data_IF_276924232721
#
_entry.id   IF_276924232721
#
_cell.length_a   1.000
_cell.length_b   1.000
_cell.length_c   1.000
_cell.angle_alpha   90.00
_cell.angle_beta   90.00
_cell.angle_gamma   90.00
#
_symmetry.space_group_name_H-M   'P 1'
#
loop_
_entity.id
_entity.type
_entity.pdbx_description
1 polymer ?
#
# COMPACT_ATOMS: atom_id res chain seq x y z
N UNK A 1 26.32 0.38 0.24
CA UNK A 1 26.34 -0.72 1.20
C UNK A 1 27.04 -0.94 2.04
N UNK A 2 28.09 -1.52 1.51
CA UNK A 2 29.43 -1.91 2.18
C UNK A 2 29.99 -0.95 3.00
N UNK A 3 29.71 0.11 2.94
CA UNK A 3 30.22 1.50 4.07
C UNK A 3 29.54 1.53 4.67
N UNK A 4 28.37 1.49 5.18
CA UNK A 4 27.04 1.49 6.33
C UNK A 4 27.51 0.12 7.56
N UNK A 5 27.24 -0.85 6.19
CA UNK A 5 27.47 -2.34 7.04
C UNK A 5 29.14 -2.17 8.07
N UNK A 6 30.27 -1.53 7.40
CA UNK A 6 31.85 -1.57 7.82
C UNK A 6 31.09 -0.13 9.05
N UNK A 7 30.27 0.69 9.26
CA UNK A 7 29.74 1.62 9.75
C UNK A 7 29.05 0.75 11.51
N UNK A 8 28.03 0.21 11.04
CA UNK A 8 27.27 -0.60 11.85
C UNK A 8 26.37 -1.81 11.70
N UNK A 9 27.75 -3.12 11.97
CA UNK A 9 27.76 -4.17 11.64
C UNK A 9 26.35 -4.88 11.53
N UNK A 10 25.28 -3.87 12.52
CA UNK A 10 24.18 -5.36 13.11
C UNK A 10 23.07 -4.12 12.19
N UNK A 11 23.13 -3.45 11.54
CA UNK A 11 22.30 -2.92 10.57
C UNK A 11 21.57 -4.14 9.87
N UNK A 12 20.00 -4.17 10.25
CA UNK A 12 19.30 -5.27 9.18
C UNK A 12 18.57 -4.58 8.24
N UNK A 13 18.36 -5.41 6.91
CA UNK A 13 18.10 -4.51 5.86
C UNK A 13 16.44 -5.09 5.48
N UNK A 14 15.68 -4.11 5.02
CA UNK A 14 14.60 -5.08 4.77
C UNK A 14 14.00 -4.21 3.27
N UNK A 15 13.63 -4.75 2.27
CA UNK A 15 12.66 -4.86 1.01
C UNK A 15 11.56 -3.67 1.45
N UNK A 16 11.63 -3.23 0.61
CA UNK A 16 10.34 -2.17 0.58
C UNK A 16 8.77 -3.42 0.42
N UNK A 17 7.84 -3.31 1.72
CA UNK A 17 7.21 -3.94 1.48
C UNK A 17 6.20 -3.59 0.19
N UNK A 18 5.74 -2.16 0.19
CA UNK A 18 4.90 -1.64 -0.74
C UNK A 18 5.31 -2.34 -2.24
N UNK A 19 7.06 -2.07 -2.52
CA UNK A 19 7.23 -2.47 -3.71
C UNK A 19 7.30 -3.98 -4.18
N UNK A 20 7.49 -4.88 -2.62
CA UNK A 20 7.45 -6.47 -3.63
C UNK A 20 5.98 -6.45 -3.79
N UNK A 21 4.92 -5.61 -2.87
CA UNK A 21 3.69 -5.68 -3.01
C UNK A 21 3.00 -5.97 -4.30
N UNK A 22 3.87 -4.74 -5.00
CA UNK A 22 3.08 -3.53 -6.35
C UNK A 22 4.09 -4.64 -7.68
N UNK A 23 5.26 -5.15 -7.19
CA UNK A 23 5.93 -6.51 -8.08
C UNK A 23 5.27 -7.87 -7.89
N UNK A 24 4.49 -8.50 -6.85
CA UNK A 24 3.40 -9.58 -7.13
C UNK A 24 2.28 -9.40 -7.77
N UNK A 25 2.26 -7.83 -7.98
CA UNK A 25 0.65 -7.62 -8.51
C UNK A 25 0.64 -7.67 -10.02
N UNK A 26 2.11 -7.47 -10.44
CA UNK A 26 2.59 -7.72 -12.01
C UNK A 26 1.82 -8.94 -13.25
N UNK A 27 2.11 -9.72 -11.89
CA UNK A 27 1.25 -10.99 -12.95
C UNK A 27 0.01 -11.63 -13.18
N UNK A 28 -0.25 -11.16 -14.22
CA UNK A 28 -2.09 -12.02 -15.20
C UNK A 28 -2.07 -12.71 -15.86
N UNK A 29 -2.94 -13.40 -16.11
CA UNK A 29 -3.27 -14.28 -17.47
C UNK A 29 -3.58 -13.48 -18.45
N UNK A 30 -3.15 -14.29 -19.73
CA UNK A 30 -3.36 -13.15 -20.89
C UNK A 30 -4.61 -12.66 -21.51
N UNK A 31 -5.37 -13.34 -21.10
CA UNK A 31 -7.18 -12.02 -21.22
C UNK A 31 -7.07 -10.94 -20.07
N UNK A 32 -7.12 -11.33 -18.77
CA UNK A 32 -6.69 -9.51 -18.45
C UNK A 32 -5.29 -8.39 -18.71
N UNK A 33 -4.42 -9.19 -19.49
CA UNK A 33 -3.80 -9.01 -19.56
C UNK A 33 -3.63 -8.06 -20.80
N UNK A 34 -4.52 -8.57 -21.52
CA UNK A 34 -5.17 -7.64 -22.97
C UNK A 34 -5.68 -6.94 -22.89
N UNK A 35 -6.92 -7.60 -21.42
CA UNK A 35 -7.87 -5.88 -21.23
C UNK A 35 -7.98 -5.00 -21.16
N UNK A 36 -6.39 -4.84 -20.13
CA UNK A 36 -5.85 -3.83 -19.70
C UNK A 36 -4.97 -3.04 -20.85
N UNK A 37 -3.98 -3.87 -21.36
CA UNK A 37 -3.58 -3.07 -22.08
C UNK A 37 -4.71 -2.46 -23.54
N UNK A 38 -5.55 -3.21 -24.08
CA UNK A 38 -6.63 -2.63 -24.43
C UNK A 38 -7.20 -0.87 -24.11
N UNK A 39 -7.48 -0.96 -22.34
CA UNK A 39 -7.94 -0.14 -21.92
C UNK A 39 -7.20 0.87 -21.89
N UNK A 40 -5.61 0.52 -21.92
CA UNK A 40 -4.56 1.97 -21.76
C UNK A 40 -4.66 2.51 -23.54
N UNK A 41 -5.03 1.74 -24.51
CA UNK A 41 -4.44 1.82 -25.63
C UNK A 41 -5.99 3.22 -26.23
N UNK A 42 -7.18 2.53 -25.36
CA UNK A 42 -8.79 3.17 -25.22
C UNK A 42 -8.16 4.68 -25.19
N UNK A 43 -7.73 4.84 -23.66
CA UNK A 43 -7.86 5.98 -23.02
C UNK A 43 -6.22 6.73 -23.42
N UNK A 44 -5.14 6.36 -24.07
CA UNK A 44 -4.24 7.24 -25.04
C UNK A 44 -4.74 7.58 -26.09
N UNK A 45 -5.83 6.98 -27.12
CA UNK A 45 -6.56 7.17 -28.15
C UNK A 45 -7.16 8.64 -27.81
N UNK A 46 -8.13 8.60 -26.89
CA UNK A 46 -8.90 9.96 -26.66
C UNK A 46 -7.65 10.78 -26.03
N UNK A 47 -6.95 10.38 -25.55
CA UNK A 47 -5.92 11.68 -24.87
C UNK A 47 -4.98 12.21 -25.78
N UNK A 48 -4.64 11.40 -26.49
CA UNK A 48 -3.33 11.60 -27.61
C UNK A 48 -3.69 12.93 -28.49
N UNK A 49 -4.53 13.70 -28.56
CA UNK A 49 -5.29 15.11 -29.23
C UNK A 49 -5.78 15.92 -28.28
N UNK A 50 -5.46 17.26 -27.94
CA UNK A 50 -6.03 18.02 -27.73
C UNK A 50 -7.42 17.94 -27.94
N UNK A 51 -7.97 18.13 -29.12
CA UNK A 51 -8.78 18.29 -29.78
C UNK A 51 -10.12 16.63 -29.04
N UNK A 52 -9.41 15.31 -29.32
CA UNK A 52 -9.99 14.27 -28.58
C UNK A 52 -10.82 14.38 -27.41
N UNK A 53 -9.57 15.28 -26.54
CA UNK A 53 -10.12 15.22 -25.10
C UNK A 53 -11.28 16.46 -24.74
N UNK A 54 -10.87 17.41 -25.67
CA UNK A 54 -12.22 18.88 -25.57
C UNK A 54 -13.74 18.18 -26.22
N UNK A 55 -13.68 17.64 -27.51
CA UNK A 55 -14.60 16.48 -27.99
C UNK A 55 -15.19 15.53 -26.69
N UNK A 56 -14.70 14.36 -26.15
CA UNK A 56 -15.27 14.00 -25.26
C UNK A 56 -15.45 14.62 -23.99
N UNK A 57 -15.13 15.55 -23.52
CA UNK A 57 -15.53 16.89 -22.70
C UNK A 57 -16.81 16.68 -22.34
N UNK A 58 -17.11 17.72 -23.91
CA UNK A 58 -18.37 18.02 -24.53
C UNK A 58 -19.40 17.00 -24.26
N UNK A 59 -18.97 15.72 -25.08
CA UNK A 59 -20.05 14.40 -24.67
C UNK A 59 -20.28 13.96 -23.43
N UNK A 60 -19.08 13.76 -22.44
CA UNK A 60 -19.75 13.55 -20.66
C UNK A 60 -20.53 14.86 -20.24
N UNK A 61 -20.38 16.06 -21.07
CA UNK A 61 -21.43 17.20 -20.32
C UNK A 61 -22.81 17.02 -20.83
N UNK A 62 -22.55 16.65 -22.25
CA UNK A 62 -23.91 16.67 -22.94
C UNK A 62 -25.07 15.18 -22.49
N UNK A 63 -24.14 14.08 -21.61
CA UNK A 63 -24.69 12.68 -21.42
C UNK A 63 -25.08 13.26 -19.69
N UNK A 64 -24.47 14.12 -19.09
CA UNK A 64 -24.67 14.27 -17.71
C UNK A 64 -23.94 13.17 -16.95
N UNK A 65 -22.69 12.96 -17.51
CA UNK A 65 -21.56 12.05 -16.56
C UNK A 65 -20.96 12.70 -15.40
N UNK A 66 -20.95 12.79 -14.09
CA UNK A 66 -20.46 12.44 -13.35
C UNK A 66 -18.80 13.37 -13.66
N UNK A 67 -17.96 12.43 -13.92
CA UNK A 67 -17.32 12.42 -14.56
C UNK A 67 -16.93 13.42 -15.81
N UNK A 68 -16.05 14.67 -16.23
CA UNK A 68 -16.00 15.24 -17.46
C UNK A 68 -14.16 14.49 -18.30
N UNK A 69 -13.68 13.62 -17.51
CA UNK A 69 -12.22 13.52 -17.96
C UNK A 69 -11.71 11.99 -17.70
N UNK A 70 -11.33 11.52 -18.80
CA UNK A 70 -10.38 10.39 -18.07
C UNK A 70 -9.26 10.81 -17.57
N UNK A 71 -8.27 9.88 -16.72
CA UNK A 71 -7.07 10.18 -16.33
C UNK A 71 -6.36 9.47 -17.23
N UNK A 72 -5.02 10.13 -17.05
CA UNK A 72 -3.88 9.70 -18.22
C UNK A 72 -3.19 9.07 -17.16
N UNK A 73 -2.58 7.70 -18.19
CA UNK A 73 -1.64 6.77 -17.41
C UNK A 73 -0.49 7.41 -17.69
N UNK A 74 0.37 6.93 -16.22
CA UNK A 74 1.95 7.29 -16.62
C UNK A 74 2.60 5.95 -16.10
N UNK A 75 3.40 5.02 -16.54
CA UNK A 75 3.78 3.91 -16.54
C UNK A 75 4.61 4.16 -15.25
N UNK A 76 4.67 4.73 -14.45
CA UNK A 76 5.99 4.99 -13.20
C UNK A 76 5.30 4.51 -11.97
N UNK A 77 3.66 4.34 -11.84
CA UNK A 77 2.65 4.12 -10.65
C UNK A 77 1.62 3.35 -10.90
N UNK A 78 1.97 2.36 -10.77
CA UNK A 78 0.86 0.92 -10.29
C UNK A 78 -0.23 1.49 -9.96
N UNK A 79 -0.51 2.56 -9.04
CA UNK A 79 -1.74 2.46 -7.89
C UNK A 79 -2.35 3.28 -9.25
N UNK A 80 -1.90 4.27 -10.13
CA UNK A 80 -2.82 4.95 -11.10
C UNK A 80 -3.86 3.95 -11.61
N UNK A 81 -3.35 2.99 -11.84
CA UNK A 81 -4.35 2.17 -12.76
C UNK A 81 -5.80 1.98 -12.41
N UNK A 82 -5.71 1.96 -10.87
CA UNK A 82 -7.15 1.64 -10.66
C UNK A 82 -8.19 2.56 -10.78
N UNK A 83 -7.87 4.04 -10.60
CA UNK A 83 -8.43 5.19 -10.54
C UNK A 83 -8.36 5.53 -11.75
N UNK A 84 -7.67 4.51 -12.73
CA UNK A 84 -7.87 4.85 -14.37
C UNK A 84 -9.33 4.23 -14.90
N UNK A 85 -8.91 3.07 -14.14
CA UNK A 85 -10.20 1.66 -14.97
C UNK A 85 -11.38 1.82 -14.46
N UNK A 86 -11.21 2.77 -13.02
CA UNK A 86 -12.92 3.12 -13.10
C UNK A 86 -13.30 3.90 -13.56
N UNK A 87 -12.58 4.65 -13.66
CA UNK A 87 -13.13 6.12 -14.51
C UNK A 87 -13.70 5.91 -15.94
N UNK A 88 -12.82 4.42 -16.67
CA UNK A 88 -13.02 4.08 -18.11
C UNK A 88 -14.32 3.37 -17.58
N UNK A 89 -14.28 2.60 -17.22
CA UNK A 89 -15.64 1.85 -16.49
C UNK A 89 -16.93 2.54 -16.39
N UNK A 90 -17.01 3.57 -15.18
CA UNK A 90 -17.76 5.00 -15.15
C UNK A 90 -18.13 5.16 -16.59
N UNK A 91 -17.77 5.95 -17.38
CA UNK A 91 -17.35 6.49 -18.65
C UNK A 91 -17.89 5.63 -20.04
N UNK A 92 -18.42 4.18 -19.89
CA UNK A 92 -17.81 3.52 -21.07
C UNK A 92 -18.59 3.58 -21.79
N UNK A 93 -20.04 4.72 -21.71
CA UNK A 93 -21.08 4.37 -22.50
C UNK A 93 -20.10 5.70 -23.66
N UNK A 94 -20.03 6.73 -23.49
CA UNK A 94 -19.55 7.88 -23.56
C UNK A 94 -18.60 7.66 -24.18
N UNK A 95 -17.61 6.95 -23.50
CA UNK A 95 -16.48 6.26 -24.67
C UNK A 95 -16.97 5.87 -25.81
N UNK A 96 -18.01 4.56 -25.81
CA UNK A 96 -18.32 3.52 -26.75
C UNK A 96 -18.82 4.51 -27.77
N UNK A 97 -19.56 6.07 -27.54
CA UNK A 97 -20.25 6.87 -28.37
C UNK A 97 -19.24 7.66 -28.93
N UNK A 98 -18.04 8.29 -28.65
CA UNK A 98 -17.17 8.67 -28.93
C UNK A 98 -16.14 7.92 -29.54
N UNK A 99 -16.11 6.37 -29.47
CA UNK A 99 -15.00 6.06 -30.69
C UNK A 99 -16.22 5.42 -32.06
N UNK A 100 -17.35 5.10 -31.56
CA UNK A 100 -18.35 5.18 -32.92
C UNK A 100 -18.34 6.39 -34.26
N UNK A 101 -18.29 7.78 -33.21
CA UNK A 101 -18.51 8.91 -34.20
C UNK A 101 -17.00 8.71 -34.45
N UNK A 102 -15.75 8.50 -34.11
CA UNK A 102 -14.69 8.74 -34.59
C UNK A 102 -14.01 7.65 -35.38
N UNK A 103 -15.18 6.52 -35.64
CA UNK A 103 -14.79 5.30 -36.62
C UNK A 103 -13.74 4.12 -35.93
N UNK A 104 -13.47 4.38 -34.72
CA UNK A 104 -12.25 3.63 -33.70
C UNK A 104 -12.62 2.47 -34.01
N UNK A 105 -11.60 1.44 -34.12
CA UNK A 105 -11.70 -0.16 -34.19
C UNK A 105 -11.94 -0.64 -32.81
N UNK A 106 -11.75 0.16 -32.07
CA UNK A 106 -11.88 -0.01 -30.14
C UNK A 106 -13.35 0.04 -29.94
N UNK A 107 -14.42 0.62 -30.84
CA UNK A 107 -15.37 0.93 -30.23
C UNK A 107 -15.84 -0.33 -30.43
N UNK A 108 -16.10 -1.79 -30.91
CA UNK A 108 -16.49 -3.29 -30.45
C UNK A 108 -16.01 -3.58 -29.52
N UNK A 109 -14.99 -2.99 -28.24
CA UNK A 109 -14.85 -3.27 -27.29
C UNK A 109 -16.08 -3.08 -26.11
N UNK A 110 -16.31 -2.60 -26.09
CA UNK A 110 -17.57 -1.63 -25.17
C UNK A 110 -18.66 -2.64 -25.80
N UNK A 111 -18.80 -3.05 -26.70
CA UNK A 111 -19.90 -4.07 -27.12
C UNK A 111 -19.56 -5.54 -26.93
N UNK A 112 -18.45 -6.41 -26.41
CA UNK A 112 -18.26 -7.39 -26.22
C UNK A 112 -18.15 -7.16 -24.61
N UNK A 113 -19.12 -7.70 -24.06
CA UNK A 113 -19.69 -8.29 -21.96
C UNK A 113 -18.63 -8.77 -21.46
N UNK A 114 -17.98 -10.01 -22.45
CA UNK A 114 -17.01 -10.62 -21.34
C UNK A 114 -15.76 -9.60 -21.29
N UNK A 115 -15.35 -8.96 -22.32
CA UNK A 115 -14.86 -7.64 -22.09
C UNK A 115 -14.47 -6.68 -21.29
N UNK A 116 -16.04 -5.99 -21.15
CA UNK A 116 -16.45 -5.23 -20.24
C UNK A 116 -16.61 -6.07 -18.66
N UNK A 117 -16.73 -7.00 -18.65
CA UNK A 117 -16.62 -8.02 -17.44
C UNK A 117 -14.89 -7.92 -16.84
N UNK A 118 -14.26 -7.84 -17.74
CA UNK A 118 -12.82 -7.81 -17.25
C UNK A 118 -12.16 -6.61 -17.20
N UNK A 119 -12.74 -6.01 -17.47
CA UNK A 119 -12.37 -4.41 -17.21
C UNK A 119 -13.07 -3.76 -15.72
N UNK A 120 -14.35 -4.65 -15.09
CA UNK A 120 -14.91 -4.58 -14.23
C UNK A 120 -14.32 -4.70 -13.14
N UNK A 121 -13.57 -6.37 -13.29
CA UNK A 121 -12.73 -6.79 -12.43
C UNK A 121 -11.42 -6.25 -11.81
N UNK A 122 -10.70 -6.02 -13.03
CA UNK A 122 -9.65 -5.12 -13.50
C UNK A 122 -9.91 -3.73 -12.37
N UNK A 123 -10.88 -2.86 -12.55
CA UNK A 123 -11.03 -1.66 -11.78
C UNK A 123 -10.96 -2.17 -10.58
N UNK A 124 -11.62 -3.02 -9.89
CA UNK A 124 -12.58 -3.54 -8.01
C UNK A 124 -11.34 -4.15 -7.79
N UNK A 125 -10.22 -4.97 -8.38
CA UNK A 125 -8.79 -5.70 -8.48
C UNK A 125 -7.86 -4.81 -7.93
N UNK A 126 -7.76 -3.70 -8.60
CA UNK A 126 -6.84 -2.70 -8.35
C UNK A 126 -6.99 -1.46 -7.53
N UNK A 127 -8.56 -1.18 -7.57
CA UNK A 127 -8.40 -0.92 -6.49
C UNK A 127 -8.27 -1.58 -4.60
N UNK A 128 -8.96 -2.61 -4.72
CA UNK A 128 -8.45 -2.99 -3.90
C UNK A 128 -6.92 -3.59 -3.17
N UNK A 129 -6.21 -3.60 -4.07
CA UNK A 129 -4.99 -3.55 -4.08
C UNK A 129 -3.70 -1.97 -3.57
N UNK A 130 -4.65 -1.01 -4.35
CA UNK A 130 -4.58 0.67 -3.84
C UNK A 130 -4.83 0.78 -2.75
N UNK A 131 -5.90 0.22 -1.40
CA UNK A 131 -6.50 0.62 -0.34
C UNK A 131 -5.31 -0.58 0.06
N UNK A 132 -4.91 -1.72 0.14
CA UNK A 132 -3.58 -2.38 0.58
C UNK A 132 -2.62 -1.15 0.77
N UNK A 133 -2.46 -0.77 -0.37
CA UNK A 133 -1.06 0.20 -0.53
C UNK A 133 -1.30 1.44 0.61
N UNK A 134 -2.44 1.97 0.01
CA UNK A 134 -2.60 3.05 1.51
C UNK A 134 -2.68 3.15 2.67
N UNK A 135 -2.85 2.16 2.94
CA UNK A 135 -3.08 1.61 4.43
C UNK A 135 -1.65 1.13 4.88
N UNK A 136 -0.72 0.97 3.95
CA UNK A 136 0.79 0.74 4.44
C UNK A 136 1.73 1.86 3.87
N UNK A 137 0.65 2.75 3.79
CA UNK A 137 1.35 4.68 3.86
C UNK A 137 1.36 5.19 4.66
N UNK A 138 1.99 5.12 5.80
CA UNK A 138 1.88 5.89 6.94
C UNK A 138 3.05 6.02 7.92
N UNK A 139 2.83 7.53 8.38
CA UNK A 139 4.03 7.91 8.93
C UNK A 139 3.83 6.81 10.93
N UNK A 140 5.23 6.00 11.03
CA UNK A 140 5.47 5.16 12.32
C UNK A 140 4.50 3.46 11.68
N UNK A 141 4.50 3.47 10.33
CA UNK A 141 4.32 1.92 10.92
C UNK A 141 5.60 0.89 11.01
N UNK A 142 5.55 0.20 11.49
CA UNK A 142 6.14 -0.76 11.87
C UNK A 142 6.54 -2.00 10.80
N UNK A 143 7.11 -3.04 11.29
CA UNK A 143 7.28 -4.11 10.20
C UNK A 143 6.10 -4.87 10.70
N UNK A 144 6.00 -5.12 11.75
CA UNK A 144 4.72 -6.27 12.00
C UNK A 144 3.64 -5.68 11.69
N UNK A 145 3.25 -4.50 12.05
CA UNK A 145 2.08 -3.86 11.26
C UNK A 145 1.77 -4.01 10.26
N UNK A 146 3.07 -4.28 9.05
CA UNK A 146 2.63 -3.95 7.64
C UNK A 146 2.32 -5.72 6.99
N UNK A 147 2.85 -6.36 7.93
CA UNK A 147 2.89 -7.91 7.92
C UNK A 147 1.49 -8.48 8.07
N UNK A 148 0.99 -7.83 9.22
CA UNK A 148 -0.32 -8.36 9.51
C UNK A 148 -1.58 -7.71 8.73
N UNK A 149 -1.35 -6.23 7.65
CA UNK A 149 -1.97 -5.91 6.75
C UNK A 149 -1.72 -6.94 5.74
N UNK A 150 -0.86 -7.35 5.34
CA UNK A 150 -0.19 -7.92 4.07
C UNK A 150 -0.99 -9.48 4.47
N UNK A 151 -0.61 -10.05 5.78
CA UNK A 151 -1.72 -11.32 5.69
C UNK A 151 -3.11 -11.10 5.92
N UNK A 152 -3.63 -10.32 6.56
CA UNK A 152 -5.03 -9.87 6.13
C UNK A 152 -5.59 -9.46 4.78
N UNK A 153 -4.64 -9.36 3.91
CA UNK A 153 -4.87 -8.86 2.45
C UNK A 153 -4.90 -10.39 1.99
N UNK A 154 -3.69 -11.33 2.25
CA UNK A 154 -3.50 -12.52 1.83
C UNK A 154 -4.96 -13.36 1.83
N UNK A 155 -5.56 -13.68 3.34
CA UNK A 155 -6.60 -14.18 4.04
C UNK A 155 -8.20 -14.01 2.79
N UNK A 156 -7.96 -11.79 2.79
CA UNK A 156 -9.05 -11.99 1.99
C UNK A 156 -9.03 -12.18 0.18
N UNK A 157 -8.17 -12.41 -0.21
CA UNK A 157 -7.43 -13.23 -1.39
C UNK A 157 -8.10 -15.03 -1.17
N UNK A 158 -8.16 -15.65 -0.59
CA UNK A 158 -8.15 -16.61 -0.23
C UNK A 158 -10.34 -16.81 -0.28
N UNK A 159 -10.47 -15.90 0.90
CA UNK A 159 -12.07 -15.98 1.10
C UNK A 159 -12.79 -15.30 -0.99
N UNK A 160 -12.17 -14.26 -1.17
CA UNK A 160 -12.41 -14.04 -2.52
C UNK A 160 -12.23 -15.26 -3.76
N UNK A 161 -11.28 -15.88 -3.42
CA UNK A 161 -11.32 -17.60 -4.31
C UNK A 161 -12.09 -18.02 -3.79
N UNK A 162 -13.02 -18.46 -2.46
CA UNK A 162 -13.99 -18.97 -2.02
C UNK A 162 -15.31 -18.65 -3.11
N UNK A 163 -15.16 -17.60 -2.76
CA UNK A 163 -16.66 -16.98 -3.43
C UNK A 163 -16.41 -17.23 -5.44
N UNK A 164 -15.45 -16.64 -5.44
CA UNK A 164 -15.69 -17.04 -7.45
C UNK A 164 -15.58 -18.36 -7.83
N UNK A 165 -15.19 -19.64 -6.86
CA UNK A 165 -15.55 -20.98 -7.17
C UNK A 165 -16.86 -21.01 -6.88
N UNK A 166 -17.84 -20.74 -6.58
CA UNK A 166 -19.13 -20.86 -6.25
C UNK A 166 -20.09 -19.71 -7.12
N UNK A 167 -19.39 -18.97 -8.43
CA UNK A 167 -19.91 -18.17 -9.30
C UNK A 167 -20.01 -17.20 -8.80
N UNK A 168 -19.79 -16.57 -7.27
CA UNK A 168 -20.11 -15.48 -6.73
C UNK A 168 -19.02 -14.26 -7.27
N UNK A 169 -19.81 -13.13 -7.52
CA UNK A 169 -18.39 -12.11 -8.16
C UNK A 169 -19.07 -10.69 -7.11
N UNK A 170 -19.77 -10.93 -6.16
CA UNK A 170 -20.43 -10.18 -4.81
C UNK A 170 -19.25 -9.54 -4.24
N UNK A 171 -17.69 -9.91 -4.28
CA UNK A 171 -16.75 -9.38 -3.57
C UNK A 171 -16.43 -8.25 -4.42
N UNK A 172 -16.27 -8.02 -5.59
CA UNK A 172 -16.16 -6.85 -7.00
C UNK A 172 -17.50 -6.34 -6.97
N UNK A 173 -17.38 -5.06 -6.17
CA UNK A 173 -18.72 -4.35 -6.13
C UNK A 173 -19.33 -3.93 -8.19
N UNK A 174 -18.17 -3.67 -8.79
CA UNK A 174 -18.50 -2.99 -9.87
C UNK A 174 -18.77 -3.77 -10.88
N UNK A 175 -17.92 -5.46 -10.76
CA UNK A 175 -18.06 -6.64 -11.97
C UNK A 175 -19.83 -7.02 -11.11
N UNK A 176 -20.04 -6.82 -9.64
CA UNK A 176 -21.28 -7.87 -9.68
C UNK A 176 -22.46 -7.04 -10.16
N UNK A 177 -22.85 -5.37 -9.99
CA UNK A 177 -23.50 -4.44 -10.35
C UNK A 177 -23.71 -4.68 -12.26
N UNK A 178 -22.85 -5.00 -12.59
CA UNK A 178 -22.78 -4.86 -13.97
C UNK A 178 -23.37 -6.30 -14.75
N UNK A 179 -23.03 -7.42 -14.13
CA UNK A 179 -23.26 -8.94 -13.94
C UNK A 179 -25.24 -9.00 -13.86
N UNK A 180 -25.24 -8.34 -12.42
CA UNK A 180 -27.09 -8.07 -12.29
C UNK A 180 -27.46 -7.56 -13.46
N UNK A 181 -26.78 -6.44 -13.90
CA UNK A 181 -27.46 -5.15 -14.83
C UNK A 181 -27.43 -5.96 -16.46
N UNK A 182 -26.82 -6.62 -16.54
CA UNK A 182 -26.67 -7.32 -18.11
C UNK A 182 -26.98 -8.68 -18.64
N UNK A 183 -27.40 -9.25 -17.59
CA UNK A 183 -27.92 -11.04 -17.63
C UNK A 183 -26.48 -11.42 -18.20
N UNK A 184 -25.75 -11.84 -17.79
CA UNK A 184 -24.59 -12.74 -18.51
C UNK A 184 -24.74 -13.88 -18.33
N UNK A 185 -24.28 -14.80 -19.83
CA UNK A 185 -24.69 -15.94 -20.03
C UNK A 185 -23.18 -16.47 -19.57
N UNK A 186 -22.06 -15.92 -19.86
CA UNK A 186 -20.54 -16.76 -19.76
C UNK A 186 -19.68 -16.20 -18.79
N UNK A 187 -20.56 -16.16 -17.29
CA UNK A 187 -20.28 -15.58 -15.95
C UNK A 187 -19.09 -16.88 -15.39
N UNK A 188 -19.27 -17.99 -15.93
CA UNK A 188 -18.77 -19.03 -15.52
C UNK A 188 -17.08 -18.84 -16.39
N UNK A 189 -17.37 -18.54 -17.46
CA UNK A 189 -15.95 -18.75 -17.98
C UNK A 189 -15.18 -17.25 -17.52
N UNK A 190 -15.80 -16.00 -17.13
CA UNK A 190 -15.14 -14.63 -16.24
C UNK A 190 -14.81 -15.27 -15.00
N UNK A 191 -15.72 -16.59 -14.11
CA UNK A 191 -14.99 -16.71 -13.18
C UNK A 191 -13.71 -17.52 -12.80
N UNK A 192 -13.80 -18.42 -13.86
CA UNK A 192 -12.06 -19.54 -13.83
C UNK A 192 -10.99 -18.32 -14.50
N UNK A 193 -11.55 -17.44 -15.09
CA UNK A 193 -10.23 -16.36 -15.63
C UNK A 193 -9.77 -15.72 -13.77
N UNK A 194 -11.12 -15.27 -13.36
CA UNK A 194 -10.61 -14.37 -12.28
C UNK A 194 -10.14 -15.42 -11.43
N UNK A 195 -10.48 -16.46 -11.30
CA UNK A 195 -9.88 -17.60 -10.53
C UNK A 195 -8.57 -17.95 -10.72
N UNK A 196 -7.82 -17.63 -11.71
CA UNK A 196 -6.63 -18.01 -12.19
C UNK A 196 -6.02 -16.91 -11.74
N UNK A 197 -6.21 -15.68 -11.88
CA UNK A 197 -5.60 -14.24 -11.60
C UNK A 197 -5.34 -14.30 -9.95
N UNK A 198 -6.39 -14.55 -9.30
CA UNK A 198 -6.86 -14.55 -7.49
C UNK A 198 -4.96 -15.33 -6.96
N UNK A 199 -5.32 -17.31 -7.46
CA UNK A 199 -4.67 -18.24 -7.23
C UNK A 199 -3.10 -17.21 -7.69
N UNK A 200 -2.70 -17.10 -9.07
CA UNK A 200 -1.26 -16.40 -8.84
C UNK A 200 -0.72 -15.43 -8.13
N UNK A 201 -1.49 -14.58 -8.17
CA UNK A 201 -1.49 -13.10 -6.96
C UNK A 201 -1.35 -13.53 -5.67
N UNK A 202 -2.45 -14.40 -5.15
CA UNK A 202 -1.99 -15.19 -3.77
C UNK A 202 -0.95 -16.07 -3.89
N UNK A 203 -0.32 -16.95 -4.77
CA UNK A 203 0.94 -17.72 -4.34
C UNK A 203 2.26 -16.48 -4.47
N UNK A 204 1.93 -15.61 -5.71
CA UNK A 204 3.53 -14.81 -5.70
C UNK A 204 3.32 -13.83 -4.28
N UNK A 205 2.11 -13.32 -3.67
CA UNK A 205 2.32 -12.72 -2.24
C UNK A 205 2.42 -13.59 -1.24
N UNK A 206 2.44 -14.88 -1.44
CA UNK A 206 3.47 -15.89 -0.38
C UNK A 206 4.65 -16.11 -0.58
N UNK A 207 4.70 -16.11 -2.00
CA UNK A 207 6.28 -16.54 -2.38
C UNK A 207 7.39 -15.08 -2.09
N UNK A 208 7.07 -14.03 -2.02
CA UNK A 208 7.52 -12.25 -1.86
C UNK A 208 7.54 -12.20 -0.26
N UNK A 209 6.77 -13.05 0.41
CA UNK A 209 6.09 -12.54 1.95
C UNK A 209 6.40 -14.14 2.87
N UNK A 210 6.87 -15.26 3.00
CA UNK A 210 6.84 -16.52 3.28
C UNK A 210 7.01 -16.25 4.86
N UNK A 211 7.70 -15.76 5.80
CA UNK A 211 7.59 -15.67 6.77
C UNK A 211 6.06 -14.86 7.18
N UNK A 212 5.39 -14.52 6.46
CA UNK A 212 4.05 -14.20 7.04
C UNK A 212 2.93 -15.49 6.87
N UNK A 213 3.08 -16.73 6.37
CA UNK A 213 2.38 -17.27 6.50
C UNK A 213 2.68 -18.54 7.15
N UNK A 214 4.21 -18.83 7.61
CA UNK A 214 4.51 -19.84 8.13
C UNK A 214 3.75 -19.40 9.94
N UNK A 215 3.08 -18.76 10.29
CA UNK A 215 2.96 -18.71 11.33
C UNK A 215 3.57 -18.47 12.63
N UNK A 216 4.79 -17.97 12.27
CA UNK A 216 5.79 -17.92 13.35
C UNK A 216 5.51 -16.63 14.02
N UNK A 217 5.27 -16.81 15.34
CA UNK A 217 4.48 -16.20 16.50
C UNK A 217 5.52 -16.02 17.59
N UNK A 218 6.31 -16.11 16.88
CA UNK A 218 7.99 -15.93 18.02
C UNK A 218 8.12 -14.17 18.05
N UNK A 219 7.27 -13.57 17.46
CA UNK A 219 7.43 -11.73 17.45
C UNK A 219 5.97 -11.47 18.11
N UNK A 220 5.18 -12.36 18.36
CA UNK A 220 3.68 -11.83 18.60
C UNK A 220 3.79 -10.74 20.18
N UNK A 221 4.72 -11.42 21.03
CA UNK A 221 4.50 -10.76 22.20
C UNK A 221 5.30 -9.17 22.19
N UNK A 222 5.92 -9.19 21.02
CA UNK A 222 6.38 -7.61 20.71
C UNK A 222 5.00 -6.39 20.70
N UNK A 223 4.06 -7.62 20.11
CA UNK A 223 2.52 -6.60 19.70
C UNK A 223 1.86 -6.61 20.89
N UNK A 224 1.76 -7.65 21.68
CA UNK A 224 0.85 -8.22 22.53
C UNK A 224 1.66 -9.15 23.99
N UNK A 225 2.29 -8.10 24.82
CA UNK A 225 3.22 -9.30 26.01
C UNK A 225 2.43 -9.92 27.10
N UNK A 226 1.56 -9.29 26.67
CA UNK A 226 0.18 -9.92 27.93
C UNK A 226 -0.93 -10.89 27.44
N UNK A 227 -0.45 -11.88 26.46
CA UNK A 227 -1.45 -12.55 26.25
C UNK A 227 -1.14 -14.01 26.64
N UNK A 228 -2.18 -14.85 27.13
CA UNK A 228 -2.05 -16.15 28.26
C UNK A 228 -1.12 -17.10 27.58
N UNK A 229 -0.30 -16.77 26.52
CA UNK A 229 0.81 -18.07 26.20
C UNK A 229 1.87 -17.16 25.38
N UNK A 230 2.53 -16.51 25.88
CA UNK A 230 3.92 -15.76 25.46
C UNK A 230 5.08 -16.70 25.64
N UNK A 231 5.26 -18.30 26.36
CA UNK A 231 6.05 -18.29 26.08
C UNK A 231 6.34 -19.56 25.35
N UNK A 232 5.26 -20.04 25.26
CA UNK A 232 5.49 -21.66 23.81
C UNK A 232 6.18 -21.12 22.84
N UNK A 233 6.02 -19.68 22.31
CA UNK A 233 6.62 -19.58 20.60
C UNK A 233 7.58 -18.56 20.48
N UNK A 234 8.17 -17.78 21.67
CA UNK A 234 9.23 -16.39 21.69
C UNK A 234 10.21 -16.83 21.01
N UNK A 235 10.79 -17.97 21.11
CA UNK A 235 12.41 -18.09 20.50
C UNK A 235 13.37 -17.15 21.59
N UNK A 236 12.79 -17.00 22.56
CA UNK A 236 14.26 -16.48 23.76
C UNK A 236 14.51 -17.10 24.18
N UNK A 237 15.60 -16.50 24.84
CA UNK A 237 16.72 -17.44 26.54
C UNK A 237 16.11 -17.54 27.33
N UNK A 238 16.39 -18.40 28.04
CA UNK A 238 15.53 -19.07 29.77
C UNK A 238 15.03 -17.68 30.31
N UNK A 239 16.37 -16.68 30.87
CA UNK A 239 16.41 -15.35 31.34
C UNK A 239 15.23 -14.33 30.88
N UNK A 240 15.53 -14.45 29.40
CA UNK A 240 14.64 -13.61 28.82
C UNK A 240 13.35 -13.66 29.03
N UNK A 241 12.51 -15.15 28.77
CA UNK A 241 11.51 -15.95 28.90
C UNK A 241 10.85 -15.25 30.51
N UNK A 242 11.68 -15.81 31.22
CA UNK A 242 11.23 -15.57 32.94
C UNK A 242 10.77 -14.08 32.64
N UNK A 243 11.42 -13.08 32.78
CA UNK A 243 11.61 -11.51 32.06
C UNK A 243 10.45 -11.06 31.81
N UNK A 244 9.68 -11.94 30.66
CA UNK A 244 8.54 -11.76 29.72
C UNK A 244 7.40 -12.28 30.86
N UNK A 245 7.56 -12.98 31.41
CA UNK A 245 6.68 -14.11 32.61
C UNK A 245 6.33 -12.87 33.35
N UNK A 246 7.11 -11.90 34.02
CA UNK A 246 7.43 -11.29 34.76
C UNK A 246 6.69 -9.93 34.20
N UNK A 247 6.37 -9.55 33.62
CA UNK A 247 5.96 -8.54 33.26
C UNK A 247 4.79 -8.63 32.24
N UNK A 248 4.20 -9.63 32.07
CA UNK A 248 2.79 -10.25 31.31
C UNK A 248 1.80 -10.31 32.22
N UNK A 249 2.50 -10.88 33.67
CA UNK A 249 1.80 -10.83 35.11
C UNK A 249 1.32 -9.63 35.49
N UNK A 250 1.66 -8.04 35.31
CA UNK A 250 2.09 -7.53 36.07
C UNK A 250 0.42 -6.25 35.63
N UNK A 251 -0.47 -6.56 36.33
CA UNK A 251 -1.77 -6.21 35.88
C UNK A 251 -1.70 -4.82 35.74
N UNK A 252 -0.60 -3.51 36.44
CA UNK A 252 -0.60 -2.23 36.41
C UNK A 252 0.24 -1.86 34.77
N UNK A 253 1.46 -2.84 34.42
CA UNK A 253 1.70 -2.47 33.49
C UNK A 253 0.76 -3.02 31.94
N UNK A 254 -0.34 -3.64 32.19
CA UNK A 254 -1.14 -3.97 31.34
C UNK A 254 -1.98 -2.94 31.10
N UNK A 255 -2.66 -2.70 32.20
CA UNK A 255 -3.21 -1.19 32.47
C UNK A 255 -2.71 0.48 31.27
N UNK A 256 -1.12 -0.07 31.75
CA UNK A 256 -0.88 1.28 30.70
C UNK A 256 -0.44 0.43 29.75
N UNK A 257 -0.44 -0.17 29.00
CA UNK A 257 -0.14 -0.89 27.53
C UNK A 257 -1.30 -0.42 27.45
N UNK A 258 -2.73 -0.20 27.75
CA UNK A 258 -3.81 -0.31 26.45
C UNK A 258 -3.79 1.59 26.48
N UNK A 259 -3.24 2.16 26.66
CA UNK A 259 -2.65 3.92 26.88
C UNK A 259 -1.86 4.40 26.31
N UNK A 260 -0.98 3.92 26.21
CA UNK A 260 -0.32 4.01 24.96
C UNK A 260 0.54 2.90 23.80
N UNK A 261 1.30 3.79 22.77
CA UNK A 261 1.73 2.98 22.01
C UNK A 261 2.73 1.49 21.99
N UNK A 262 2.66 0.61 21.25
CA UNK A 262 3.55 -0.37 21.92
C UNK A 262 5.17 -0.06 21.69
N UNK A 263 5.76 0.91 20.55
CA UNK A 263 6.90 1.70 20.56
C UNK A 263 7.04 2.76 22.29
N UNK A 264 6.19 3.22 22.59
CA UNK A 264 6.53 4.02 23.88
C UNK A 264 6.55 3.15 24.82
N UNK A 265 5.27 2.05 25.25
CA UNK A 265 5.45 1.06 26.01
C UNK A 265 7.08 0.41 26.31
N UNK A 266 7.40 -0.58 25.38
CA UNK A 266 9.10 -0.43 25.35
C UNK A 266 9.91 0.06 25.91
N UNK A 267 9.72 1.45 25.58
CA UNK A 267 10.62 2.47 25.99
C UNK A 267 10.63 2.75 27.35
N UNK A 268 9.11 2.66 27.81
CA UNK A 268 8.87 2.98 29.13
C UNK A 268 9.38 1.38 30.07
N UNK A 269 9.11 0.95 30.00
CA UNK A 269 9.66 -0.95 30.46
C UNK A 269 10.73 -0.84 30.31
N UNK A 270 12.16 -0.31 29.46
CA UNK A 270 13.75 -0.19 29.56
C UNK A 270 14.27 -0.38 30.47
N UNK A 271 13.39 0.79 31.35
CA UNK A 271 14.75 0.67 32.98
C UNK A 271 14.21 -0.39 33.58
N UNK A 272 13.62 -1.54 33.55
CA UNK A 272 13.70 -2.58 34.31
C UNK A 272 14.04 -3.74 33.86
N UNK A 273 13.10 -4.08 32.51
CA UNK A 273 13.24 -5.16 31.54
C UNK A 273 14.19 -4.72 30.14
N UNK A 274 15.40 -4.60 30.28
CA UNK A 274 16.20 -3.68 29.31
C UNK A 274 16.31 -4.67 28.15
N UNK A 275 16.77 -5.72 28.50
CA UNK A 275 17.06 -6.87 27.30
C UNK A 275 15.91 -6.86 26.58
N UNK A 276 14.22 -7.09 27.02
CA UNK A 276 13.05 -7.44 26.15
C UNK A 276 13.07 -6.42 25.56
N UNK A 277 13.20 -4.74 25.89
CA UNK A 277 12.57 -3.47 25.03
C UNK A 277 14.10 -3.39 24.09
N UNK A 278 15.24 -3.95 24.24
CA UNK A 278 16.05 -3.89 23.10
C UNK A 278 15.40 -4.46 21.99
N UNK A 279 15.04 -6.04 22.68
CA UNK A 279 14.74 -7.05 21.47
C UNK A 279 13.75 -6.37 20.58
N UNK A 280 12.40 -5.77 21.13
CA UNK A 280 11.45 -5.44 20.99
C UNK A 280 11.43 -4.54 20.11
N UNK A 281 12.38 -3.28 20.70
CA UNK A 281 12.98 -2.35 19.53
C UNK A 281 13.48 -2.31 18.83
N UNK A 282 14.10 -3.33 18.57
CA UNK A 282 15.17 -3.78 17.38
C UNK A 282 14.31 -4.28 16.45
N UNK A 283 12.89 -4.75 16.72
CA UNK A 283 12.03 -5.26 15.21
C UNK A 283 11.06 -4.31 14.98
N UNK A 284 10.88 -3.49 16.20
CA UNK A 284 9.85 -2.31 15.58
C UNK A 284 10.48 -1.10 15.00
N UNK A 285 11.78 -0.37 15.03
CA UNK A 285 12.41 0.33 14.45
C UNK A 285 12.87 0.44 12.83
N UNK A 286 12.61 -0.98 12.31
CA UNK A 286 12.50 -0.74 11.00
C UNK A 286 11.52 -0.48 10.18
N UNK A 287 11.44 0.27 9.40
CA UNK A 287 10.58 1.03 8.63
C UNK A 287 10.33 0.27 7.05
N UNK A 288 9.23 -0.51 7.04
CA UNK A 288 8.98 -1.46 5.89
C UNK A 288 8.28 -0.61 4.45
N UNK A 289 8.56 0.70 4.67
CA UNK A 289 7.81 1.66 3.60
C UNK A 289 9.12 2.62 2.90
N UNK A 290 8.76 2.98 1.82
CA UNK A 290 9.49 4.41 1.19
C UNK A 290 9.00 5.58 1.66
N UNK A 291 7.65 5.56 2.50
CA UNK A 291 7.18 6.75 3.13
C UNK A 291 8.11 7.43 3.60
N UNK A 292 9.33 7.41 4.45
CA UNK A 292 9.87 8.06 5.53
C UNK A 292 10.56 8.90 4.30
N UNK A 293 11.81 8.18 3.30
CA UNK A 293 12.20 7.92 2.04
C UNK A 293 11.57 9.40 1.19
N UNK A 294 10.26 9.64 0.89
CA UNK A 294 9.25 9.86 0.14
C UNK A 294 9.48 11.62 0.69
N UNK A 295 8.89 11.40 2.19
CA UNK A 295 9.09 12.76 2.84
C UNK A 295 9.93 13.39 2.27
N UNK A 296 10.98 12.81 3.18
CA UNK A 296 12.07 13.24 2.71
C UNK A 296 13.05 13.96 1.76
N UNK A 297 12.81 13.02 0.47
CA UNK A 297 12.66 14.11 -0.61
C UNK A 297 12.13 14.77 -0.95
N UNK A 298 10.61 15.29 -0.51
CA UNK A 298 9.86 16.04 -0.22
C UNK A 298 10.07 17.20 -0.17
N UNK A 299 10.62 17.22 1.50
CA UNK A 299 11.33 17.85 1.78
C UNK A 299 12.55 18.58 1.11
N UNK A 300 13.30 17.66 1.35
CA UNK A 300 14.71 18.47 0.49
C UNK A 300 14.08 19.09 -0.71
N UNK A 301 13.63 18.51 -1.47
CA UNK A 301 12.91 19.56 -2.67
C UNK A 301 12.49 20.68 -2.17
N UNK A 302 11.78 21.05 -1.04
CA UNK A 302 11.64 22.21 -0.96
C UNK A 302 12.86 23.19 -0.07
N UNK A 303 13.69 22.35 0.56
CA UNK A 303 14.91 23.14 1.20
C UNK A 303 15.50 23.28 0.43
N UNK A 304 15.91 22.77 -0.84
CA UNK A 304 16.82 23.15 -1.51
C UNK A 304 15.96 23.63 -3.11
N UNK A 305 16.69 25.64 -2.60
CA UNK A 305 15.97 26.35 -2.92
C UNK A 305 17.62 26.65 -3.99
N UNK A 306 16.91 27.33 -5.28
CA UNK A 306 18.21 27.98 -6.24
C UNK A 306 19.24 29.42 -5.38
N UNK A 307 18.75 30.32 -3.96
CA UNK A 307 19.52 30.68 -3.39
C UNK A 307 20.14 30.49 -2.48
N UNK A 308 20.69 29.02 -2.20
CA UNK A 308 20.91 28.82 -0.79
C UNK A 308 22.54 28.48 -1.09
N UNK A 309 23.53 29.49 -1.13
CA UNK A 309 24.77 28.98 -1.07
C UNK A 309 25.70 27.96 -0.65
N UNK A 310 24.94 26.83 0.08
CA UNK A 310 25.62 25.90 1.18
C UNK A 310 24.72 24.60 1.19
N UNK A 311 25.30 23.70 0.03
CA UNK A 311 24.55 21.87 0.41
C UNK A 311 24.36 21.46 1.85
N UNK A 312 24.33 22.05 3.27
CA UNK A 312 23.97 21.31 4.23
C UNK A 312 23.07 21.39 4.80
N UNK A 313 22.25 20.50 4.41
CA UNK A 313 20.40 19.99 4.06
C UNK A 313 20.13 19.40 5.85
N UNK A 314 21.27 18.82 6.61
CA UNK A 314 20.95 17.80 7.43
C UNK A 314 19.99 18.38 8.47
N UNK A 315 20.74 19.49 9.23
CA UNK A 315 19.56 19.66 10.29
C UNK A 315 18.40 20.55 9.95
N UNK A 316 18.20 20.88 8.42
CA UNK A 316 16.63 21.12 8.08
C UNK A 316 16.12 20.48 7.76
N UNK A 317 16.65 18.94 7.03
CA UNK A 317 15.83 17.70 6.96
C UNK A 317 15.39 17.45 8.24
N UNK A 318 15.82 17.17 8.91
CA UNK A 318 15.86 16.24 10.46
C UNK A 318 14.69 17.23 10.98
N UNK A 319 14.89 18.42 11.00
CA UNK A 319 13.66 19.32 11.61
C UNK A 319 12.51 19.14 10.60
N UNK A 320 12.92 19.47 9.10
CA UNK A 320 10.86 18.90 8.70
C UNK A 320 10.70 17.57 8.23
N UNK A 321 11.25 16.54 8.57
CA UNK A 321 10.81 15.11 8.22
C UNK A 321 10.36 14.54 10.14
N UNK A 322 11.12 15.31 11.14
CA UNK A 322 10.75 14.60 12.31
C UNK A 322 9.75 15.57 13.58
N UNK A 323 8.92 14.90 14.34
CA UNK A 323 8.55 15.61 15.44
C UNK A 323 8.92 15.57 16.13
N UNK A 324 10.49 15.80 16.37
CA UNK A 324 11.18 16.19 17.24
C UNK A 324 10.85 17.58 17.14
N UNK A 325 10.34 18.04 18.30
CA UNK A 325 10.32 19.72 19.46
C UNK A 325 12.21 20.09 19.18
N UNK A 326 12.44 20.99 18.66
CA UNK A 326 13.57 21.30 18.80
C UNK A 326 14.10 21.78 20.26
N UNK A 327 14.95 21.90 21.08
CA UNK A 327 15.01 21.95 22.37
C UNK A 327 15.24 23.81 22.14
N UNK A 328 14.63 24.75 21.94
CA UNK A 328 14.30 26.11 21.68
C UNK A 328 15.35 26.48 23.17
N UNK A 329 15.23 26.43 24.04
CA UNK A 329 15.94 26.76 25.37
C UNK A 329 17.45 26.59 25.27
N UNK A 330 17.56 25.60 24.79
CA UNK A 330 19.19 25.14 24.59
C UNK A 330 19.77 25.42 23.36
N UNK A 331 18.77 26.29 22.41
CA UNK A 331 19.35 26.81 20.99
C UNK A 331 19.42 28.19 21.71
N UNK A 332 18.90 28.88 22.34
CA UNK A 332 18.33 30.33 22.69
C UNK A 332 19.35 30.71 23.31
N UNK A 333 20.24 29.79 24.49
CA UNK A 333 21.04 29.74 25.48
C UNK A 333 22.52 29.96 24.74
N UNK A 334 22.58 29.16 23.79
CA UNK A 334 23.84 28.87 22.64
C UNK A 334 24.14 30.22 21.97
N UNK A 335 22.85 30.80 21.68
CA UNK A 335 23.23 32.26 20.94
C UNK A 335 23.69 33.49 21.20
N UNK A 336 24.99 33.98 20.90
CA UNK A 336 25.11 35.67 21.57
C UNK A 336 24.21 36.86 21.14
N UNK A 337 23.35 37.29 21.68
CA UNK A 337 22.64 38.56 20.64
C UNK A 337 23.99 39.39 20.40
N UNK A 338 23.42 39.39 18.83
CA UNK A 338 24.11 40.74 17.97
C UNK A 338 24.11 42.08 18.97
N UNK A 339 24.99 42.52 19.42
CA UNK A 339 25.09 44.02 20.16
C UNK A 339 25.03 44.49 18.50
N UNK A 340 23.99 45.54 18.26
CA UNK A 340 24.00 46.70 17.13
C UNK A 340 25.29 47.25 17.30
N UNK A 341 26.06 47.88 17.13
CA UNK A 341 27.33 48.50 16.90
C UNK A 341 26.76 49.91 17.00
#
# INVERSE_FOLDING_TARGET
>A
MAWIRKKNPKVKWLHCIIHRQALASKRMNAHLHETLNEAVKVINFIKARPLNSRMFKLLCQEMGSEHQHLLLHTEVRWLSRGKILNRLFELRQEVRIFLLEQKSVFSSLFENQDWVCRLAYLADIFDKLNDLNLSMQGFRTDELSLNSKMCAFIKKLEFWLKKVQRNSVSVFPTLDKFADDSEIDNLNTICDCIREHLTKLRDELVSYFPSIMNQDRTQDWIQNPFVEDVTSSSGLSDKVTENLIELASDCALELKFQNVTVSQFWLEVKGKYKELSEIAMSALLPFGSTYLCEVSFSAMSLIKTKYRNRLSVQNDLIIAVSDIEPRFDNILAKKQPQVSH
#
